data_IF_326268199235
#
_entry.id   IF_326268199235
#
_cell.length_a   1.000
_cell.length_b   1.000
_cell.length_c   1.000
_cell.angle_alpha   90.00
_cell.angle_beta   90.00
_cell.angle_gamma   90.00
#
_symmetry.space_group_name_H-M   'P 1'
#
loop_
_entity.id
_entity.type
_entity.pdbx_description
1 polymer ?
#
# COMPACT_ATOMS: atom_id res chain seq x y z
N UNK A 1 -4.53 -16.17 -14.12
CA UNK A 1 -3.39 -15.59 -13.65
C UNK A 1 -4.51 -15.30 -12.46
N UNK A 2 -3.42 -15.67 -10.96
CA UNK A 2 -4.23 -15.88 -9.64
C UNK A 2 -4.20 -14.12 -8.98
N UNK A 3 -5.25 -13.71 -8.62
CA UNK A 3 -5.61 -13.24 -7.67
C UNK A 3 -4.56 -11.82 -7.60
N UNK A 4 -5.04 -10.86 -7.94
CA UNK A 4 -4.04 -9.27 -7.64
C UNK A 4 -3.52 -9.36 -5.88
N UNK A 5 -1.94 -9.62 -6.32
CA UNK A 5 -0.92 -9.08 -4.55
C UNK A 5 -1.14 -7.74 -4.53
N UNK A 6 -2.30 -7.59 -3.77
CA UNK A 6 -2.64 -5.85 -3.34
C UNK A 6 -1.03 -5.71 -2.51
N UNK A 7 -0.43 -6.07 -2.24
CA UNK A 7 0.74 -5.65 -1.48
C UNK A 7 2.23 -6.71 -1.61
N UNK A 8 2.93 -5.86 -2.06
CA UNK A 8 4.47 -6.44 -2.13
C UNK A 8 5.11 -6.26 -0.82
N UNK A 9 6.47 -7.06 -0.84
CA UNK A 9 7.05 -6.30 1.02
C UNK A 9 8.38 -7.54 1.05
N UNK A 10 8.80 -6.93 1.48
CA UNK A 10 10.61 -6.94 1.65
C UNK A 10 11.63 -6.86 2.37
N UNK A 11 12.20 -7.10 3.07
CA UNK A 11 13.47 -6.41 3.96
C UNK A 11 12.43 -5.40 5.10
N UNK A 12 13.29 -4.23 4.00
CA UNK A 12 13.14 -2.49 5.06
C UNK A 12 11.89 -1.80 3.98
N UNK A 13 11.62 -2.52 2.84
CA UNK A 13 10.49 -2.00 2.36
C UNK A 13 9.04 -2.29 1.96
N UNK A 14 8.03 -1.92 1.60
CA UNK A 14 6.79 -2.19 0.83
C UNK A 14 5.95 -1.46 0.41
N UNK A 15 5.25 -2.29 -0.82
CA UNK A 15 4.19 -1.32 -1.88
C UNK A 15 2.85 -1.72 -1.58
N UNK A 16 1.76 -0.86 -1.15
CA UNK A 16 0.41 -1.31 -1.34
C UNK A 16 -0.81 -0.55 -2.47
N UNK A 17 -1.19 -1.45 -2.95
CA UNK A 17 -2.40 -0.97 -4.14
C UNK A 17 -3.60 -0.85 -3.19
N UNK A 18 -4.19 0.36 -3.04
CA UNK A 18 -5.47 0.67 -2.56
C UNK A 18 -6.64 0.06 -3.29
N UNK A 19 -7.49 -0.34 -2.92
CA UNK A 19 -8.84 -0.91 -3.41
C UNK A 19 -9.98 0.55 -3.58
N UNK A 20 -10.70 0.58 -4.73
CA UNK A 20 -11.64 1.60 -4.67
C UNK A 20 -11.17 3.35 -4.97
N UNK A 21 -9.80 3.49 -5.00
CA UNK A 21 -8.96 5.00 -5.11
C UNK A 21 -8.95 5.00 -6.08
N UNK A 22 -9.36 5.55 -6.91
CA UNK A 22 -9.59 5.54 -8.43
C UNK A 22 -10.34 7.08 -9.17
N UNK A 23 -9.48 8.34 -10.17
CA UNK A 23 -9.91 8.96 -10.29
C UNK A 23 -10.87 8.88 -11.84
N UNK A 24 -11.45 9.04 -11.78
CA UNK A 24 -12.76 8.95 -12.98
C UNK A 24 -12.47 9.90 -14.17
N UNK A 25 -11.27 10.79 -13.39
CA UNK A 25 -11.33 11.69 -14.73
C UNK A 25 -9.42 11.15 -15.20
N UNK A 26 -8.98 10.32 -14.21
CA UNK A 26 -8.08 10.29 -14.72
C UNK A 26 -7.59 8.36 -14.41
N UNK A 27 -8.61 7.38 -15.65
CA UNK A 27 -9.00 6.14 -14.94
C UNK A 27 -7.49 5.15 -15.30
N UNK A 28 -6.71 5.69 -16.53
CA UNK A 28 -5.26 5.32 -16.81
C UNK A 28 -4.23 5.34 -15.27
N UNK A 29 -4.49 6.01 -14.27
CA UNK A 29 -3.68 6.02 -13.26
C UNK A 29 -4.20 5.64 -11.81
N UNK A 30 -2.74 4.62 -11.60
CA UNK A 30 -3.11 4.26 -10.59
C UNK A 30 -2.25 4.37 -9.27
N UNK A 31 -3.35 4.29 -8.42
CA UNK A 31 -2.48 5.18 -6.69
C UNK A 31 -1.62 3.74 -6.40
N UNK A 32 -0.36 3.74 -5.91
CA UNK A 32 0.49 3.23 -4.60
C UNK A 32 0.74 3.81 -3.68
N UNK A 33 0.79 3.23 -2.40
CA UNK A 33 1.22 3.10 -1.16
C UNK A 33 2.39 2.98 -0.78
N UNK A 34 3.73 3.59 -0.60
CA UNK A 34 4.78 3.24 -0.11
C UNK A 34 5.36 3.81 0.53
N UNK A 35 6.41 2.48 1.65
CA UNK A 35 6.98 2.68 3.15
C UNK A 35 8.14 2.02 2.84
N UNK A 36 9.35 2.56 3.15
CA UNK A 36 10.46 2.35 3.67
C UNK A 36 10.64 3.04 4.99
N UNK A 37 11.81 1.57 5.65
CA UNK A 37 11.92 1.73 7.54
C UNK A 37 13.13 1.35 7.21
N UNK A 38 14.21 2.47 7.68
CA UNK A 38 15.22 2.16 8.31
C UNK A 38 15.76 2.40 9.86
N UNK A 39 15.62 1.13 10.36
CA UNK A 39 15.62 1.18 11.79
C UNK A 39 15.83 -0.52 12.41
N UNK A 40 16.67 -0.64 13.11
CA UNK A 40 17.78 -1.91 13.74
C UNK A 40 16.35 -2.15 14.72
N UNK A 41 15.89 -3.84 14.18
CA UNK A 41 14.72 -4.40 14.37
C UNK A 41 12.93 -4.34 14.11
N UNK A 42 12.85 -3.12 13.01
CA UNK A 42 12.02 -3.15 11.96
C UNK A 42 12.37 -3.18 10.90
N UNK A 43 13.28 -3.68 10.61
CA UNK A 43 13.58 -4.21 9.07
C UNK A 43 13.16 -5.63 8.13
N UNK A 44 12.38 -6.44 8.96
CA UNK A 44 11.77 -7.54 8.60
C UNK A 44 10.36 -7.62 7.96
N UNK A 45 10.15 -8.28 7.30
CA UNK A 45 9.23 -8.92 6.19
C UNK A 45 7.74 -8.67 6.90
N UNK A 46 7.81 -9.31 7.90
CA UNK A 46 6.45 -9.31 8.98
C UNK A 46 5.94 -8.17 9.34
N UNK A 47 7.11 -7.11 9.60
CA UNK A 47 6.90 -5.51 10.05
C UNK A 47 6.50 -4.95 9.30
N UNK A 48 7.42 -5.31 8.25
CA UNK A 48 6.89 -4.36 6.85
C UNK A 48 5.22 -4.58 6.20
N UNK A 49 4.94 -6.16 6.15
CA UNK A 49 3.75 -6.56 5.65
C UNK A 49 2.46 -5.54 6.57
N UNK A 50 2.78 -5.68 8.22
CA UNK A 50 1.86 -5.02 8.87
C UNK A 50 1.67 -3.78 8.53
N UNK A 51 3.10 -2.59 8.70
CA UNK A 51 2.83 -1.05 8.42
C UNK A 51 2.16 -0.62 7.16
N UNK A 52 2.83 -1.82 5.57
CA UNK A 52 1.77 -1.77 4.68
C UNK A 52 0.44 -1.50 4.25
N UNK A 53 -0.25 -2.71 5.02
CA UNK A 53 -1.46 -2.48 5.13
C UNK A 53 -2.09 -2.13 5.86
N UNK A 54 -1.35 -1.28 7.06
CA UNK A 54 -2.35 -0.52 8.13
C UNK A 54 -2.64 0.75 7.07
N UNK A 55 -1.70 1.58 7.01
CA UNK A 55 -1.03 2.70 5.81
C UNK A 55 -2.26 2.85 4.70
N UNK A 56 -1.75 1.59 3.74
CA UNK A 56 -3.12 1.20 2.48
C UNK A 56 -4.57 1.40 2.79
N UNK A 57 -4.91 0.76 4.24
CA UNK A 57 -6.10 0.46 4.23
C UNK A 57 -6.47 2.10 5.20
N UNK A 58 -6.00 2.94 5.69
CA UNK A 58 -6.08 4.40 5.82
C UNK A 58 -6.30 4.92 4.45
N UNK A 59 -5.06 5.03 3.61
CA UNK A 59 -5.23 5.75 2.68
C UNK A 59 -6.63 5.34 1.81
N UNK A 60 -6.95 4.42 1.38
CA UNK A 60 -8.25 3.50 1.29
C UNK A 60 -9.73 4.32 1.97
N UNK A 61 -9.64 4.61 3.01
CA UNK A 61 -10.45 5.22 3.89
C UNK A 61 -10.90 6.40 3.94
N UNK A 62 -9.67 7.34 3.29
CA UNK A 62 -9.49 9.09 3.36
C UNK A 62 -10.38 9.52 2.78
N UNK A 63 -10.19 10.98 2.73
CA UNK A 63 -11.22 11.82 2.14
C UNK A 63 -10.55 12.13 0.85
N UNK A 64 -8.95 11.91 0.35
CA UNK A 64 -8.81 11.84 -0.95
C UNK A 64 -8.79 10.72 -1.77
N UNK A 65 -9.75 9.45 -1.02
CA UNK A 65 -10.15 8.55 -1.92
C UNK A 65 -11.42 8.63 -1.92
N UNK A 66 -11.97 9.05 -2.62
CA UNK A 66 -13.84 9.48 -2.54
C UNK A 66 -14.09 7.84 -3.07
N UNK A 67 -15.37 7.37 -3.16
CA UNK A 67 -15.79 6.10 -2.93
C UNK A 67 -16.36 5.94 -5.11
#
# INVERSE_FOLDING_TARGET
MSSDQKYLHSGTGAVGRPAGCVDSDHPQQKLYTVIQVFAVGRDDKSTMKQLITDYTTTVEKSAACPP
#
